data_IF_090245575651
#
_entry.id   IF_090245575651
#
_cell.length_a   1.000
_cell.length_b   1.000
_cell.length_c   1.000
_cell.angle_alpha   90.00
_cell.angle_beta   90.00
_cell.angle_gamma   90.00
#
_symmetry.space_group_name_H-M   'P 1'
#
loop_
_entity.id
_entity.type
_entity.pdbx_description
1 polymer ?
#
# COMPACT_ATOMS: atom_id res chain seq x y z
N UNK A 1 -25.58 -85.49 -9.00
CA UNK A 1 -25.34 -84.48 -9.68
C UNK A 1 -25.14 -82.97 -9.01
N UNK A 2 -23.73 -82.79 -8.76
CA UNK A 2 -23.59 -81.51 -7.58
C UNK A 2 -23.32 -80.70 -8.32
N UNK A 3 -24.25 -79.35 -7.93
CA UNK A 3 -24.31 -77.91 -8.82
C UNK A 3 -23.05 -77.29 -7.82
N UNK A 4 -22.61 -76.44 -8.70
CA UNK A 4 -21.53 -75.18 -8.53
C UNK A 4 -21.98 -74.30 -7.59
N UNK A 5 -21.52 -73.76 -6.73
CA UNK A 5 -21.87 -72.36 -5.91
C UNK A 5 -20.57 -71.70 -6.16
N UNK A 6 -20.98 -70.72 -7.30
CA UNK A 6 -19.40 -69.62 -7.30
C UNK A 6 -20.07 -68.60 -5.96
N UNK A 7 -18.99 -68.35 -5.48
CA UNK A 7 -18.92 -67.66 -4.11
C UNK A 7 -18.25 -66.02 -4.67
N UNK A 8 -19.17 -65.36 -4.93
CA UNK A 8 -18.78 -64.32 -5.74
C UNK A 8 -17.76 -63.28 -4.72
N UNK A 9 -16.27 -63.06 -5.20
CA UNK A 9 -15.93 -61.89 -4.74
C UNK A 9 -16.20 -60.77 -4.94
N UNK A 10 -16.05 -59.63 -3.82
CA UNK A 10 -16.47 -58.33 -3.35
C UNK A 10 -15.85 -57.96 -2.58
N UNK A 11 -14.46 -57.36 -2.97
CA UNK A 11 -13.95 -56.06 -2.03
C UNK A 11 -14.51 -54.74 -2.64
N UNK A 12 -15.13 -54.33 -1.77
CA UNK A 12 -15.35 -52.95 -2.13
C UNK A 12 -14.03 -52.07 -1.48
N UNK A 13 -13.19 -51.73 -2.11
CA UNK A 13 -12.57 -50.51 -1.80
C UNK A 13 -12.84 -49.07 -1.69
N UNK A 14 -13.21 -49.02 -0.20
CA UNK A 14 -13.70 -47.35 -0.35
C UNK A 14 -12.65 -46.41 0.35
N UNK A 15 -12.05 -45.85 -1.04
CA UNK A 15 -10.98 -45.03 -0.88
C UNK A 15 -11.91 -43.20 -0.74
N UNK A 16 -12.77 -43.39 0.66
CA UNK A 16 -12.85 -41.71 0.51
C UNK A 16 -11.82 -40.46 0.31
N UNK A 17 -12.08 -40.22 -1.03
CA UNK A 17 -11.51 -38.85 -0.78
C UNK A 17 -11.95 -37.46 -0.37
N UNK A 18 -11.65 -37.24 0.96
CA UNK A 18 -11.90 -36.03 1.43
C UNK A 18 -10.70 -34.90 1.01
N UNK A 19 -11.32 -34.64 0.01
CA UNK A 19 -10.47 -33.48 -0.50
C UNK A 19 -11.33 -32.50 -1.09
N UNK A 20 -11.75 -31.74 -0.24
CA UNK A 20 -12.06 -29.90 -0.52
C UNK A 20 -12.67 -29.32 0.68
N UNK A 21 -11.90 -28.78 1.47
CA UNK A 21 -12.49 -27.81 2.32
C UNK A 21 -11.26 -26.93 2.77
N UNK A 22 -11.05 -26.50 1.78
CA UNK A 22 -9.42 -25.35 1.66
C UNK A 22 -9.91 -23.76 1.07
N UNK A 23 -11.32 -23.99 0.64
CA UNK A 23 -11.36 -22.92 0.01
C UNK A 23 -12.48 -21.29 -0.10
N UNK A 24 -12.52 -21.67 1.51
CA UNK A 24 -13.73 -20.53 1.84
C UNK A 24 -13.30 -19.34 2.41
N UNK A 25 -11.82 -19.32 2.47
CA UNK A 25 -11.47 -17.76 3.37
C UNK A 25 -10.11 -17.24 2.53
N UNK A 26 -9.46 -18.02 1.62
CA UNK A 26 -8.77 -17.03 0.84
C UNK A 26 -9.09 -16.35 -0.27
N UNK A 27 -10.44 -16.72 -0.84
CA UNK A 27 -10.62 -16.35 -1.96
C UNK A 27 -11.18 -14.60 -1.82
N UNK A 28 -11.44 -14.22 -0.95
CA UNK A 28 -12.20 -13.50 0.14
C UNK A 28 -11.42 -11.93 -0.19
N UNK A 29 -9.80 -12.36 0.50
CA UNK A 29 -8.79 -11.61 0.34
C UNK A 29 -8.19 -11.35 -1.35
N UNK A 30 -8.64 -12.24 -1.98
CA UNK A 30 -7.90 -11.89 -3.13
C UNK A 30 -8.97 -11.04 -4.07
N UNK A 31 -9.97 -10.65 -3.54
CA UNK A 31 -10.92 -9.86 -4.51
C UNK A 31 -11.37 -8.41 -3.89
N UNK A 32 -10.25 -8.12 -3.00
CA UNK A 32 -10.49 -6.80 -2.67
C UNK A 32 -10.20 -5.77 -3.23
N UNK A 33 -11.26 -4.40 -3.64
CA UNK A 33 -10.84 -3.37 -4.82
C UNK A 33 -10.98 -2.35 -4.39
N UNK A 34 -10.72 -1.12 -5.67
CA UNK A 34 -10.89 0.17 -4.80
C UNK A 34 -12.15 0.70 -4.57
N UNK A 35 -13.40 -0.23 -4.86
CA UNK A 35 -14.57 0.53 -4.70
C UNK A 35 -14.81 1.01 -3.05
N UNK A 36 -15.68 2.22 -3.42
CA UNK A 36 -16.04 2.76 -1.96
C UNK A 36 -14.34 3.60 -1.83
N UNK A 37 -13.54 3.56 -2.10
CA UNK A 37 -12.09 4.61 -1.47
C UNK A 37 -12.19 5.53 -2.06
N UNK A 38 -13.53 6.67 -2.99
CA UNK A 38 -13.33 7.79 -3.56
C UNK A 38 -13.47 8.97 -2.23
N UNK A 39 -13.95 8.42 -1.23
CA UNK A 39 -13.93 9.58 0.24
C UNK A 39 -12.58 9.65 0.75
N UNK A 40 -11.77 8.51 0.71
CA UNK A 40 -10.26 8.34 0.90
C UNK A 40 -9.43 9.16 0.14
N UNK A 41 -9.59 9.06 -1.47
CA UNK A 41 -9.20 9.38 -2.68
C UNK A 41 -8.88 10.94 -2.10
N UNK A 42 -10.09 11.33 -1.72
CA UNK A 42 -10.06 13.13 -1.76
C UNK A 42 -9.75 13.44 -0.06
N UNK A 43 -9.61 12.54 0.54
CA UNK A 43 -8.92 13.19 1.63
C UNK A 43 -7.37 13.13 1.91
N UNK A 44 -7.13 12.25 1.05
CA UNK A 44 -5.81 12.05 0.93
C UNK A 44 -5.05 13.55 -0.42
N UNK A 45 -5.82 13.62 -0.89
CA UNK A 45 -5.46 14.58 -1.79
C UNK A 45 -5.59 16.17 -1.52
N UNK A 46 -6.39 16.07 -0.49
CA UNK A 46 -6.45 17.65 0.36
C UNK A 46 -5.79 17.58 1.85
N UNK A 47 -4.84 16.25 2.06
CA UNK A 47 -3.76 17.28 2.91
C UNK A 47 -2.52 17.85 2.93
N UNK A 48 -2.49 18.98 3.55
CA UNK A 48 -1.66 20.55 3.19
C UNK A 48 -0.45 19.79 3.33
N UNK A 49 0.21 18.72 3.80
CA UNK A 49 1.81 18.21 3.50
C UNK A 49 2.23 17.98 2.38
N UNK A 50 0.77 18.25 0.96
CA UNK A 50 1.41 17.75 0.07
C UNK A 50 1.80 19.31 -0.93
N UNK A 51 1.29 20.10 -0.19
CA UNK A 51 1.22 21.46 -0.67
C UNK A 51 2.77 22.23 -0.21
N UNK A 52 3.35 21.91 1.13
CA UNK A 52 3.73 22.39 2.14
C UNK A 52 5.25 21.94 1.52
N UNK A 53 5.46 22.25 -0.20
CA UNK A 53 7.12 22.34 -0.60
C UNK A 53 7.87 23.47 0.28
N UNK A 54 9.24 23.44 -0.03
CA UNK A 54 9.98 24.26 0.37
C UNK A 54 9.91 25.57 -1.03
N UNK A 55 10.34 27.22 -0.55
CA UNK A 55 9.90 28.21 -1.17
C UNK A 55 10.94 27.57 -3.18
N UNK A 56 12.01 27.08 -2.99
CA UNK A 56 12.46 26.49 -4.18
C UNK A 56 12.54 25.59 -4.58
N UNK A 57 11.35 24.88 -4.17
CA UNK A 57 11.14 23.63 -4.94
C UNK A 57 9.87 23.65 -6.05
N UNK A 58 10.50 23.05 -6.81
CA UNK A 58 9.86 22.92 -8.32
C UNK A 58 9.31 21.95 -8.39
N UNK A 59 7.86 21.95 -9.29
CA UNK A 59 7.76 20.56 -9.48
C UNK A 59 8.60 20.17 -10.84
N UNK A 60 8.81 18.92 -11.10
CA UNK A 60 9.70 18.74 -12.07
C UNK A 60 9.07 18.23 -13.56
N UNK A 61 9.61 18.91 -14.82
CA UNK A 61 9.45 18.92 -15.86
C UNK A 61 8.76 17.97 -16.19
N UNK A 62 7.65 17.57 -16.67
CA UNK A 62 7.45 16.01 -17.00
C UNK A 62 6.64 15.16 -15.87
N UNK A 63 7.41 15.28 -14.44
CA UNK A 63 6.69 14.70 -13.54
C UNK A 63 5.01 15.46 -13.57
N UNK A 64 4.06 14.21 -13.70
CA UNK A 64 2.71 14.81 -13.87
C UNK A 64 2.81 14.32 -12.13
N UNK A 65 1.93 15.60 -11.42
CA UNK A 65 1.66 15.51 -9.75
C UNK A 65 0.51 14.73 -9.67
N UNK A 66 0.95 13.51 -9.45
CA UNK A 66 0.48 12.51 -9.50
C UNK A 66 -1.14 12.43 -8.60
N UNK A 67 -2.34 12.47 -9.37
CA UNK A 67 -3.40 12.56 -8.70
C UNK A 67 -3.57 11.46 -7.55
N UNK A 68 -4.05 11.59 -6.32
CA UNK A 68 -4.05 10.37 -5.62
C UNK A 68 -4.68 9.40 -5.91
N UNK A 69 -4.76 8.76 -6.35
CA UNK A 69 -5.16 7.25 -6.63
C UNK A 69 -5.01 5.56 -5.69
N UNK A 70 -6.56 4.82 -6.32
CA UNK A 70 -6.15 3.67 -5.70
C UNK A 70 -5.54 2.58 -6.03
N UNK A 71 -5.06 1.74 -5.93
CA UNK A 71 -4.29 0.42 -6.39
C UNK A 71 -4.67 -0.70 -5.50
N UNK A 72 -5.08 -1.39 -5.60
CA UNK A 72 -5.25 -3.39 -4.86
C UNK A 72 -4.76 -3.82 -5.77
N UNK A 73 -3.44 -4.06 -5.29
CA UNK A 73 -2.12 -5.29 -5.74
C UNK A 73 -1.98 -6.21 -4.37
N UNK A 74 -2.17 -7.59 -4.88
CA UNK A 74 -1.98 -8.89 -3.89
C UNK A 74 -2.53 -8.75 -2.50
N UNK A 75 -3.67 -8.07 -2.52
CA UNK A 75 -4.94 -8.16 -1.25
C UNK A 75 -5.08 -7.10 -0.19
N UNK A 76 -4.27 -5.76 -0.58
CA UNK A 76 -4.32 -4.86 0.08
C UNK A 76 -4.28 -3.29 -0.95
N UNK A 77 -5.44 -2.77 0.11
CA UNK A 77 -6.08 -1.31 -1.21
C UNK A 77 -5.21 -0.54 -0.22
N UNK A 78 -4.80 0.39 -1.48
CA UNK A 78 -3.88 1.10 -1.06
C UNK A 78 -3.97 2.60 -2.00
N UNK A 79 -4.66 3.74 -1.50
CA UNK A 79 -4.50 4.84 -1.52
C UNK A 79 -3.35 5.52 -1.17
N UNK A 80 -2.96 6.30 -2.91
CA UNK A 80 -1.16 6.69 -2.78
C UNK A 80 -1.45 8.03 -3.59
N UNK A 81 -0.66 8.69 -3.51
CA UNK A 81 -0.29 10.17 -4.06
C UNK A 81 1.46 10.78 -4.22
N UNK A 82 2.38 11.32 -4.77
CA UNK A 82 3.19 11.12 -4.93
C UNK A 82 3.50 12.92 -5.75
N UNK A 83 4.26 13.39 -5.13
CA UNK A 83 4.99 14.81 -5.57
C UNK A 83 6.18 14.34 -5.62
N UNK A 84 7.03 14.96 -6.87
CA UNK A 84 8.43 15.05 -7.52
C UNK A 84 8.61 16.42 -7.61
N UNK A 85 10.02 16.78 -6.96
CA UNK A 85 10.22 18.33 -6.68
C UNK A 85 11.79 18.30 -7.37
N UNK A 86 12.06 19.32 -8.21
CA UNK A 86 13.45 19.75 -8.14
C UNK A 86 14.03 20.52 -7.23
N UNK A 87 14.69 20.39 -6.68
CA UNK A 87 15.23 21.30 -5.38
C UNK A 87 17.16 21.57 -5.57
N UNK A 88 17.17 22.51 -5.84
CA UNK A 88 18.62 23.66 -5.48
C UNK A 88 19.41 23.35 -4.45
N UNK A 89 18.59 22.87 -3.33
CA UNK A 89 19.27 23.09 -2.29
C UNK A 89 19.89 21.89 -1.56
N UNK A 90 20.32 21.56 -0.55
CA UNK A 90 20.38 19.83 0.40
C UNK A 90 19.52 19.22 0.85
N UNK A 91 20.01 18.16 1.07
CA UNK A 91 19.05 17.01 1.49
C UNK A 91 18.77 17.43 3.44
N UNK A 92 19.62 18.19 3.56
CA UNK A 92 19.52 18.78 5.27
C UNK A 92 18.12 19.88 5.13
N UNK A 93 18.51 20.78 4.29
CA UNK A 93 17.47 21.66 4.07
C UNK A 93 15.72 20.97 4.20
N UNK A 94 15.76 19.82 3.36
CA UNK A 94 14.56 19.17 2.52
C UNK A 94 13.97 18.77 4.27
N UNK A 95 14.95 18.07 4.75
CA UNK A 95 14.72 17.27 6.37
C UNK A 95 14.30 18.29 6.99
N UNK A 96 15.11 19.07 6.90
CA UNK A 96 14.71 20.22 7.88
C UNK A 96 13.04 20.90 8.17
N UNK A 97 12.90 20.94 6.91
CA UNK A 97 11.63 21.55 6.50
C UNK A 97 10.46 20.62 6.32
N UNK A 98 10.59 18.87 5.98
CA UNK A 98 9.43 18.38 6.31
C UNK A 98 9.49 17.78 8.09
N UNK A 99 10.30 17.71 8.16
CA UNK A 99 10.17 17.63 9.98
C UNK A 99 9.35 18.49 10.27
N UNK A 100 9.74 20.01 10.06
CA UNK A 100 8.80 21.06 10.90
C UNK A 100 7.68 20.95 10.27
N UNK A 101 6.90 20.50 8.70
CA UNK A 101 6.03 20.86 8.49
C UNK A 101 5.42 19.74 8.82
N UNK A 102 5.62 18.52 9.08
CA UNK A 102 5.14 17.08 9.15
C UNK A 102 4.37 17.27 10.38
N UNK A 103 5.70 17.99 11.62
CA UNK A 103 4.86 18.11 13.37
C UNK A 103 3.47 19.38 13.36
N UNK A 104 3.41 20.44 12.18
CA UNK A 104 2.95 21.56 12.34
C UNK A 104 1.62 20.82 11.76
N UNK A 105 1.62 19.97 11.11
CA UNK A 105 0.16 19.37 10.26
C UNK A 105 -0.18 17.73 10.69
N UNK A 106 0.67 17.67 12.34
CA UNK A 106 0.15 16.12 13.48
C UNK A 106 0.50 15.13 13.50
N UNK A 107 1.82 15.04 12.02
CA UNK A 107 1.78 13.67 11.50
C UNK A 107 3.73 13.22 12.99
N UNK A 108 3.58 12.10 13.06
CA UNK A 108 4.78 11.82 13.99
C UNK A 108 5.69 10.90 13.26
N UNK A 109 6.86 11.20 13.69
CA UNK A 109 8.29 9.82 13.32
C UNK A 109 7.67 8.53 13.47
N UNK A 110 7.28 8.14 12.12
CA UNK A 110 6.82 6.49 11.91
C UNK A 110 8.05 5.72 12.93
N UNK A 111 7.46 5.21 13.67
CA UNK A 111 8.00 4.45 14.72
C UNK A 111 8.94 3.14 14.00
N UNK A 112 8.82 2.69 12.91
CA UNK A 112 9.37 1.30 12.17
C UNK A 112 10.34 2.24 11.48
N UNK A 113 10.41 3.50 11.17
CA UNK A 113 11.49 4.05 10.13
C UNK A 113 13.11 3.91 10.78
N UNK A 114 13.68 3.54 9.78
CA UNK A 114 15.42 3.75 10.29
C UNK A 114 16.08 5.00 10.25
N UNK A 115 17.08 5.23 11.03
CA UNK A 115 17.61 6.26 11.80
C UNK A 115 18.10 7.03 10.48
N UNK A 116 17.85 8.35 10.63
CA UNK A 116 18.23 9.52 9.42
C UNK A 116 16.64 9.48 7.93
N UNK A 117 15.70 8.29 8.10
CA UNK A 117 14.55 8.56 7.42
C UNK A 117 13.80 9.44 7.60
N UNK A 118 13.21 10.23 6.38
CA UNK A 118 11.93 10.92 7.01
C UNK A 118 10.23 10.13 6.25
N UNK A 119 10.69 9.57 7.04
CA UNK A 119 9.05 8.84 7.21
C UNK A 119 8.46 9.01 8.54
N UNK A 120 7.12 9.72 8.28
CA UNK A 120 5.72 9.86 9.07
C UNK A 120 4.69 9.25 9.47
N UNK A 121 4.06 8.81 10.22
CA UNK A 121 2.50 8.47 10.49
C UNK A 121 1.25 9.05 11.27
N UNK A 122 0.61 9.21 10.72
CA UNK A 122 -0.83 10.13 11.37
C UNK A 122 -1.87 8.70 10.70
N UNK A 123 -2.45 8.60 12.02
CA UNK A 123 -3.23 7.58 11.95
C UNK A 123 -3.17 6.47 11.03
N UNK A 124 -3.63 5.89 9.91
CA UNK A 124 -3.46 4.59 9.14
C UNK A 124 -2.70 5.22 7.68
N UNK A 125 -2.08 6.88 7.79
CA UNK A 125 -1.72 7.07 6.84
C UNK A 125 -0.04 7.13 6.95
N UNK A 126 0.50 6.77 6.21
CA UNK A 126 1.88 7.34 6.11
C UNK A 126 2.60 8.52 5.02
N UNK A 127 3.78 8.60 5.96
CA UNK A 127 4.27 10.05 4.51
C UNK A 127 5.49 9.69 4.52
N UNK A 128 6.37 9.78 3.50
CA UNK A 128 7.78 9.60 3.44
C UNK A 128 8.59 10.63 2.71
N UNK A 129 9.67 11.27 2.36
CA UNK A 129 10.62 12.11 1.30
C UNK A 129 11.33 10.87 1.43
N UNK A 130 11.96 10.47 -0.26
CA UNK A 130 12.77 10.22 -0.96
C UNK A 130 13.79 10.96 -1.81
N UNK A 131 15.35 10.85 -1.91
CA UNK A 131 16.08 11.90 -2.48
C UNK A 131 16.62 11.41 -3.60
N UNK A 132 16.14 11.88 -4.93
CA UNK A 132 16.70 11.59 -6.13
C UNK A 132 17.95 12.93 -6.60
N UNK A 133 18.59 12.57 -8.00
CA UNK A 133 19.79 13.18 -7.95
C UNK A 133 19.24 14.53 -8.29
N UNK A 134 18.23 15.07 -8.10
CA UNK A 134 18.28 16.16 -8.42
C UNK A 134 17.17 17.27 -7.50
N UNK A 135 16.73 16.11 -6.78
CA UNK A 135 15.30 16.96 -5.92
C UNK A 135 15.02 15.61 -5.10
N UNK A 136 13.40 15.51 -5.03
CA UNK A 136 13.08 14.90 -4.12
C UNK A 136 11.66 14.11 -4.17
N UNK A 137 11.44 12.85 -3.96
CA UNK A 137 9.72 12.46 -4.28
C UNK A 137 9.12 12.68 -2.61
N UNK A 138 7.82 13.19 -2.41
CA UNK A 138 7.19 12.80 -0.97
C UNK A 138 6.30 12.34 -1.45
N UNK A 139 5.59 11.37 -0.66
CA UNK A 139 4.58 10.23 -0.77
C UNK A 139 3.81 10.19 0.28
N UNK A 140 2.52 10.10 -0.03
CA UNK A 140 1.67 9.70 0.77
C UNK A 140 0.94 8.78 0.92
N UNK A 141 0.97 7.57 1.62
CA UNK A 141 -0.22 6.39 1.56
C UNK A 141 -1.06 6.13 2.28
N UNK A 142 -2.23 5.68 2.39
CA UNK A 142 -3.30 5.14 3.53
C UNK A 142 -3.45 3.76 2.71
N UNK A 143 -3.66 2.89 3.97
CA UNK A 143 -4.04 1.52 3.82
C UNK A 143 -6.07 1.53 4.17
N UNK A 144 -6.81 1.09 3.41
CA UNK A 144 -7.74 0.95 3.52
C UNK A 144 -8.56 -0.56 4.14
#
# INVERSE_FOLDING_TARGET
>A
MKTARIRTVSRILATVLMASALTGCSLMELTRDCDGTEARVREVGALGILDSRPDRATVTRGAEEDAPHCFADSGDVVVSTTRTYAFPGTRAEVAAHYRAAARQDGWRPDPEAEPGDLSFAKGDMYLWVDFISTGYGLTVVSYE
#
